data_IF_261942399320
#
_entry.id   IF_261942399320
#
_cell.length_a   1.000
_cell.length_b   1.000
_cell.length_c   1.000
_cell.angle_alpha   90.00
_cell.angle_beta   90.00
_cell.angle_gamma   90.00
#
_symmetry.space_group_name_H-M   'P 1'
#
loop_
_entity.id
_entity.type
_entity.pdbx_description
1 polymer ?
#
# COMPACT_ATOMS: atom_id res chain seq x y z
N UNK A 1 -31.38 -13.57 -2.19
CA UNK A 1 -30.25 -14.11 -2.45
C UNK A 1 -29.79 -13.81 -2.54
N UNK A 2 -30.51 -13.79 -2.00
CA UNK A 2 -29.73 -14.49 -2.67
C UNK A 2 -29.15 -14.56 -2.39
N UNK A 3 -29.21 -14.48 -1.56
CA UNK A 3 -28.82 -14.86 -1.77
C UNK A 3 -28.17 -15.00 -1.64
N UNK A 4 -27.75 -15.36 -1.14
CA UNK A 4 -27.45 -15.37 -1.00
C UNK A 4 -27.19 -15.72 -1.69
N UNK A 5 -27.78 -15.76 -0.65
CA UNK A 5 -26.65 -15.75 -1.17
C UNK A 5 -26.43 -16.16 -2.00
N UNK A 6 -26.29 -15.97 -1.97
CA UNK A 6 -25.93 -15.83 -2.73
C UNK A 6 -25.74 -16.58 -3.11
N UNK A 7 -25.90 -16.63 -3.29
CA UNK A 7 -25.32 -17.11 -4.29
C UNK A 7 -25.11 -16.96 -4.92
N UNK A 8 -24.75 -17.11 -4.87
CA UNK A 8 -24.12 -16.51 -5.91
C UNK A 8 -24.53 -17.28 -6.24
N UNK A 9 -24.08 -17.28 -6.20
CA UNK A 9 -24.09 -16.90 -7.76
C UNK A 9 -23.12 -17.35 -7.92
N UNK A 10 -23.83 -17.62 -7.86
CA UNK A 10 -23.15 -18.01 -8.35
C UNK A 10 -22.56 -18.34 -8.10
N UNK A 11 -23.15 -18.88 -7.91
CA UNK A 11 -22.41 -19.27 -8.64
C UNK A 11 -22.10 -19.46 -7.98
N UNK A 12 -22.66 -19.60 -8.27
CA UNK A 12 -22.04 -19.57 -8.16
C UNK A 12 -21.46 -20.21 -7.46
N UNK A 13 -21.72 -20.17 -7.19
CA UNK A 13 -20.94 -20.11 -6.66
C UNK A 13 -20.67 -20.32 -6.32
N UNK A 14 -20.29 -20.20 -5.66
CA UNK A 14 -20.22 -19.97 -5.20
C UNK A 14 -19.42 -20.26 -4.89
N UNK A 15 -19.40 -19.88 -4.50
CA UNK A 15 -18.83 -19.75 -3.92
C UNK A 15 -18.86 -19.43 -3.75
N UNK A 16 -18.66 -18.85 -2.89
CA UNK A 16 -18.99 -18.33 -2.75
C UNK A 16 -18.93 -17.80 -2.35
N UNK A 17 -19.60 -17.48 -2.30
CA UNK A 17 -19.02 -16.49 -2.42
C UNK A 17 -18.87 -16.09 -1.85
N UNK A 18 -18.21 -16.90 -1.43
CA UNK A 18 -17.77 -17.08 -0.44
C UNK A 18 -17.54 -16.15 0.01
N UNK A 19 -17.87 -16.38 -0.11
CA UNK A 19 -17.49 -15.09 0.35
C UNK A 19 -16.61 -14.78 1.33
N UNK A 20 -15.78 -14.55 1.29
CA UNK A 20 -15.24 -14.17 1.90
C UNK A 20 -15.40 -13.48 2.52
N UNK A 21 -16.81 -13.15 3.35
CA UNK A 21 -17.46 -12.01 3.51
C UNK A 21 -17.05 -11.14 4.57
N UNK A 22 -16.05 -12.01 5.48
CA UNK A 22 -15.44 -11.20 6.19
C UNK A 22 -14.65 -10.10 5.62
N UNK A 23 -13.78 -9.51 4.58
CA UNK A 23 -12.91 -9.06 4.01
C UNK A 23 -13.34 -7.87 3.81
N UNK A 24 -12.00 -6.96 4.16
CA UNK A 24 -12.32 -5.44 3.97
C UNK A 24 -12.55 -4.87 2.14
N UNK A 25 -13.17 -3.78 2.28
CA UNK A 25 -13.55 -4.20 0.73
C UNK A 25 -13.06 -3.07 0.14
N UNK A 26 -11.91 -2.11 0.80
CA UNK A 26 -10.89 -1.47 0.28
C UNK A 26 -10.14 -2.04 -0.38
N UNK A 27 -9.96 -1.00 -1.50
CA UNK A 27 -8.46 -1.96 -2.26
C UNK A 27 -7.05 -1.45 -1.70
N UNK A 28 -6.35 -2.23 -2.16
CA UNK A 28 -4.73 -1.92 -1.70
C UNK A 28 -4.49 -0.85 -2.30
N UNK A 29 -3.55 -0.22 -1.91
CA UNK A 29 -3.26 1.49 -2.48
C UNK A 29 -1.74 0.63 -3.28
N UNK A 30 -0.88 1.60 -3.10
CA UNK A 30 0.76 1.24 -3.94
C UNK A 30 1.74 0.34 -3.02
N UNK A 31 1.55 0.77 -2.10
CA UNK A 31 2.31 0.24 -1.16
C UNK A 31 2.28 -1.20 -0.32
N UNK A 32 0.92 -1.40 -0.44
CA UNK A 32 0.03 -3.13 -0.03
C UNK A 32 0.11 -3.75 -1.21
N UNK A 33 0.46 -3.33 -2.47
CA UNK A 33 0.91 -4.14 -3.29
C UNK A 33 2.18 -4.68 -3.59
N UNK A 34 2.96 -3.55 -3.63
CA UNK A 34 4.06 -3.76 -2.90
C UNK A 34 4.50 -4.84 -2.41
N UNK A 35 4.08 -4.90 -0.94
CA UNK A 35 4.27 -5.38 -0.12
C UNK A 35 4.23 -7.21 -0.27
N UNK A 36 2.51 -7.00 -1.18
CA UNK A 36 2.06 -8.77 -1.60
C UNK A 36 3.01 -9.33 -2.94
N UNK A 37 3.66 -8.59 -3.48
CA UNK A 37 4.71 -8.97 -4.28
C UNK A 37 6.09 -9.71 -3.95
N UNK A 38 6.67 -8.64 -3.05
CA UNK A 38 7.48 -9.31 -2.29
C UNK A 38 7.31 -10.74 -1.04
N UNK A 39 6.14 -10.59 -0.37
CA UNK A 39 6.29 -11.59 0.59
C UNK A 39 5.68 -12.78 -0.94
N UNK A 40 4.94 -12.49 -1.66
CA UNK A 40 4.92 -13.51 -2.69
C UNK A 40 6.19 -14.71 -3.90
N UNK A 41 7.14 -13.12 -3.67
CA UNK A 41 7.94 -14.00 -4.43
C UNK A 41 9.40 -14.16 -3.54
N UNK A 42 9.52 -13.62 -2.36
CA UNK A 42 10.50 -13.65 -1.41
C UNK A 42 10.50 -14.26 -0.06
N UNK A 43 9.20 -14.44 0.38
CA UNK A 43 8.58 -15.37 1.57
C UNK A 43 7.51 -15.91 1.08
N UNK A 44 7.55 -16.91 -0.06
CA UNK A 44 6.46 -17.88 -0.07
C UNK A 44 5.41 -18.46 1.01
N UNK A 45 6.23 -18.96 1.75
CA UNK A 45 5.95 -19.46 2.83
C UNK A 45 4.71 -19.17 3.56
N UNK A 46 5.64 -17.40 4.16
CA UNK A 46 4.69 -16.42 4.71
C UNK A 46 3.60 -16.12 4.61
N UNK A 47 3.94 -15.85 3.12
CA UNK A 47 2.41 -15.56 1.95
C UNK A 47 1.49 -16.63 2.19
N UNK A 48 1.68 -18.24 1.94
CA UNK A 48 0.43 -18.75 2.03
C UNK A 48 -0.40 -18.88 3.24
N UNK A 49 1.51 -18.99 4.33
CA UNK A 49 0.31 -18.96 5.51
C UNK A 49 -0.59 -17.85 5.77
N UNK A 50 -0.21 -16.64 5.63
CA UNK A 50 -0.92 -15.68 5.75
C UNK A 50 -2.49 -15.87 4.79
N UNK A 51 -2.36 -16.05 3.74
CA UNK A 51 -3.41 -16.33 2.94
C UNK A 51 -4.15 -17.61 2.95
N UNK A 52 -4.21 -18.73 3.65
CA UNK A 52 -5.00 -19.61 4.33
C UNK A 52 -5.84 -18.92 5.35
N UNK A 53 -4.99 -18.07 7.14
CA UNK A 53 -5.48 -17.81 7.64
C UNK A 53 -6.08 -16.99 7.51
N UNK A 54 -6.68 -16.01 6.54
CA UNK A 54 -6.99 -14.88 5.87
C UNK A 54 -6.37 -13.55 6.49
N UNK A 55 -5.49 -13.89 6.85
CA UNK A 55 -4.88 -12.34 7.69
C UNK A 55 -3.72 -11.44 6.34
N UNK A 56 -3.31 -12.11 5.39
CA UNK A 56 -3.16 -11.23 4.24
C UNK A 56 -3.55 -9.92 4.07
N UNK A 57 -4.76 -10.19 3.92
CA UNK A 57 -5.29 -8.73 3.20
C UNK A 57 -5.01 -7.77 4.17
N UNK A 58 -5.49 -8.18 5.65
CA UNK A 58 -5.34 -6.99 6.36
C UNK A 58 -4.32 -6.43 7.09
N UNK A 59 -2.91 -6.98 6.66
CA UNK A 59 -1.84 -7.34 6.86
C UNK A 59 -1.35 -5.99 6.13
N UNK A 60 -1.85 -5.90 4.47
CA UNK A 60 -1.18 -5.41 3.43
C UNK A 60 -2.24 -4.00 3.30
N UNK A 61 -3.32 -4.20 3.99
CA UNK A 61 -3.90 -2.72 4.73
C UNK A 61 -2.75 -1.65 5.46
N UNK A 62 -2.71 -2.66 6.31
CA UNK A 62 -1.75 -2.20 7.41
C UNK A 62 -0.37 -1.54 7.21
N UNK A 63 -0.01 -2.02 5.85
CA UNK A 63 1.59 -1.81 5.92
C UNK A 63 0.91 -0.80 4.35
N UNK A 64 0.05 -0.68 3.91
CA UNK A 64 -0.42 0.37 3.10
C UNK A 64 -0.34 1.80 3.52
N UNK A 65 -1.31 1.61 5.10
CA UNK A 65 -1.61 2.41 5.84
C UNK A 65 -0.52 3.10 6.43
N UNK A 66 0.55 2.53 7.04
CA UNK A 66 1.77 2.61 7.43
C UNK A 66 2.65 3.23 6.67
N UNK A 67 2.67 3.16 5.51
CA UNK A 67 3.47 3.50 4.40
C UNK A 67 2.97 4.69 4.30
N UNK A 68 2.29 4.80 4.35
CA UNK A 68 1.68 6.40 3.91
C UNK A 68 1.04 7.36 4.80
N UNK A 69 1.73 7.20 6.26
CA UNK A 69 1.36 7.87 6.91
C UNK A 69 3.04 7.84 7.20
N UNK A 70 3.69 7.60 7.46
CA UNK A 70 4.86 7.41 7.33
C UNK A 70 5.86 8.54 5.99
N UNK A 71 5.77 8.59 5.14
CA UNK A 71 5.74 9.29 3.93
C UNK A 71 5.15 10.63 4.19
N UNK A 72 3.91 10.92 4.70
CA UNK A 72 3.46 12.13 5.35
C UNK A 72 4.21 13.01 5.69
N UNK A 73 4.66 11.57 7.18
CA UNK A 73 5.48 12.54 8.02
C UNK A 73 7.38 12.97 7.89
N UNK A 74 8.29 12.07 6.91
CA UNK A 74 9.14 12.10 5.81
C UNK A 74 8.70 13.24 5.21
N UNK A 75 8.04 13.66 4.26
CA UNK A 75 7.67 14.40 2.92
C UNK A 75 8.05 16.08 3.96
N UNK A 76 7.79 16.39 5.17
CA UNK A 76 8.21 18.07 5.17
C UNK A 76 9.16 18.08 5.72
N UNK A 77 10.32 16.94 6.14
CA UNK A 77 11.84 17.22 6.69
C UNK A 77 12.43 17.09 5.58
N UNK A 78 12.42 16.08 4.37
CA UNK A 78 12.90 16.36 3.46
C UNK A 78 12.87 17.35 2.65
N UNK A 79 11.57 17.53 2.18
CA UNK A 79 11.07 19.01 1.26
C UNK A 79 12.47 20.18 2.10
N UNK A 80 12.45 20.36 3.70
CA UNK A 80 13.10 21.56 3.93
C UNK A 80 14.36 21.43 4.23
N UNK A 81 15.00 20.12 4.03
CA UNK A 81 16.73 19.91 3.96
C UNK A 81 16.78 20.02 2.67
N UNK A 82 16.12 19.58 1.50
CA UNK A 82 16.38 19.59 0.02
C UNK A 82 16.29 21.18 -0.38
N UNK A 83 15.55 22.17 0.09
CA UNK A 83 15.58 23.68 0.08
C UNK A 83 14.16 23.55 -0.95
N UNK A 84 13.08 22.74 -0.97
CA UNK A 84 11.77 23.19 -1.83
C UNK A 84 10.83 23.62 -1.11
N UNK A 85 11.17 24.91 -0.59
CA UNK A 85 10.27 25.71 0.05
C UNK A 85 8.66 26.56 -0.37
N UNK A 86 7.81 26.72 0.28
CA UNK A 86 7.27 27.52 -0.64
C UNK A 86 7.57 29.00 -1.67
N UNK A 87 8.50 29.35 -1.14
CA UNK A 87 8.74 30.46 -1.61
C UNK A 87 9.82 30.16 -3.16
N UNK A 88 10.17 28.91 -3.43
CA UNK A 88 10.92 28.00 -4.45
C UNK A 88 9.71 27.81 -5.45
N UNK A 89 8.36 27.21 -4.94
CA UNK A 89 7.83 26.98 -5.80
C UNK A 89 6.89 27.79 -6.11
N UNK A 90 6.95 29.44 -5.76
CA UNK A 90 7.04 30.37 -6.60
C UNK A 90 7.54 30.64 -7.19
N UNK A 91 8.39 30.90 -6.75
CA UNK A 91 9.59 31.67 -7.94
C UNK A 91 10.01 31.14 -9.02
N UNK A 92 9.97 29.25 -8.54
CA UNK A 92 10.61 28.15 -9.71
C UNK A 92 10.08 26.99 -9.83
N UNK A 93 8.77 26.90 -10.08
CA UNK A 93 8.06 25.58 -9.77
C UNK A 93 8.31 24.59 -10.20
N UNK A 94 9.17 24.39 -11.58
CA UNK A 94 9.50 23.42 -12.40
C UNK A 94 10.79 22.75 -11.08
N UNK A 95 11.66 23.47 -10.50
CA UNK A 95 12.75 23.40 -9.85
C UNK A 95 12.22 22.71 -8.81
N UNK A 96 10.90 23.85 -7.76
CA UNK A 96 10.40 23.07 -6.58
C UNK A 96 9.58 21.52 -7.30
N UNK A 97 9.17 21.47 -8.15
CA UNK A 97 8.69 20.05 -8.57
C UNK A 97 9.58 18.86 -8.66
N UNK A 98 10.85 19.21 -9.38
CA UNK A 98 12.00 18.30 -9.36
C UNK A 98 12.35 17.61 -7.91
N UNK A 99 12.86 18.94 -7.18
CA UNK A 99 13.29 18.62 -5.69
C UNK A 99 12.13 17.57 -5.12
N UNK A 100 10.88 18.02 -5.08
CA UNK A 100 9.91 17.14 -4.38
C UNK A 100 9.78 15.68 -4.94
N UNK A 101 10.14 15.35 -6.12
CA UNK A 101 10.03 14.25 -6.89
C UNK A 101 11.64 13.96 -6.13
N UNK A 102 12.35 14.12 -5.93
CA UNK A 102 13.41 13.41 -5.46
C UNK A 102 13.44 13.28 -4.14
N UNK A 103 12.43 14.30 -3.28
CA UNK A 103 11.99 13.71 -1.52
C UNK A 103 11.43 12.73 -1.91
N UNK A 104 10.79 12.68 -2.43
CA UNK A 104 9.58 11.12 -2.56
C UNK A 104 10.10 9.87 -2.81
N UNK A 105 11.00 10.09 -3.97
CA UNK A 105 12.07 8.66 -3.95
C UNK A 105 12.81 8.40 -2.88
N UNK A 106 13.56 9.25 -2.19
CA UNK A 106 13.92 9.14 -1.15
C UNK A 106 13.46 8.21 0.14
N UNK A 107 12.21 8.88 -0.01
CA UNK A 107 10.77 8.37 1.05
C UNK A 107 10.34 7.16 1.37
N UNK A 108 10.62 7.00 -0.13
CA UNK A 108 10.10 5.81 -0.93
C UNK A 108 10.83 4.41 -0.65
N UNK A 109 12.25 4.74 -0.90
CA UNK A 109 13.43 3.87 -1.15
C UNK A 109 13.40 3.31 0.72
N UNK A 110 13.29 4.14 1.72
CA UNK A 110 13.26 4.53 2.97
C UNK A 110 11.95 3.02 3.32
N UNK A 111 10.71 3.39 3.10
CA UNK A 111 9.92 2.76 3.15
C UNK A 111 9.93 1.06 2.15
N UNK A 112 10.70 0.96 1.31
CA UNK A 112 10.78 -0.45 1.01
C UNK A 112 11.85 -1.00 1.77
N UNK A 113 12.71 -0.93 2.22
CA UNK A 113 14.01 -1.38 2.71
C UNK A 113 13.67 -1.39 4.48
N UNK A 114 12.40 -0.94 4.98
CA UNK A 114 12.30 -0.66 6.56
C UNK A 114 11.02 -1.63 6.83
N UNK A 115 9.97 -1.37 5.35
CA UNK A 115 8.44 -1.68 6.18
C UNK A 115 8.01 -2.97 4.66
N UNK A 116 8.68 -2.57 3.73
CA UNK A 116 8.19 -3.37 2.64
C UNK A 116 8.88 -4.84 1.95
N UNK A 117 10.03 -4.74 2.34
CA UNK A 117 11.04 -5.68 1.93
C UNK A 117 11.68 -5.99 2.60
N UNK A 118 10.94 -6.06 4.08
CA UNK A 118 11.62 -6.61 5.59
C UNK A 118 10.95 -8.08 5.94
#
# INVERSE_FOLDING_TARGET
MNNPMTYIQNGNYLIPDLKLSQQPEKPLGKYGRMRKTYLKEHRPILYNQMLLSEKLYPHLLEIDETAQSRLEQMMPQLAKEAGATEDLKASDPMKWVGLMNTCKAQAEEILMAELINS
#
